data_IF_829887489022
#
_entry.id   IF_829887489022
#
_cell.length_a   1.000
_cell.length_b   1.000
_cell.length_c   1.000
_cell.angle_alpha   90.00
_cell.angle_beta   90.00
_cell.angle_gamma   90.00
#
_symmetry.space_group_name_H-M   'P 1'
#
loop_
_entity.id
_entity.type
_entity.pdbx_description
1 polymer ?
#
# COMPACT_ATOMS: atom_id res chain seq x y z
N UNK A 1 -8.88 18.73 -0.48
CA UNK A 1 -8.76 18.74 1.24
C UNK A 1 -7.34 18.06 1.31
N UNK A 2 -6.13 18.77 1.80
CA UNK A 2 -5.39 18.47 1.77
C UNK A 2 -5.05 16.91 3.00
N UNK A 3 -4.23 16.24 3.06
CA UNK A 3 -4.39 15.48 4.90
C UNK A 3 -4.16 15.82 6.35
N UNK A 4 -2.98 17.18 5.91
CA UNK A 4 -2.81 17.47 6.78
C UNK A 4 -4.11 18.12 7.65
N UNK A 5 -5.16 18.80 6.76
CA UNK A 5 -6.71 19.69 7.41
C UNK A 5 -7.41 18.08 7.94
N UNK A 6 -7.36 16.81 7.23
CA UNK A 6 -8.05 15.88 7.64
C UNK A 6 -8.07 15.58 9.05
N UNK A 7 -6.53 15.97 9.25
CA UNK A 7 -6.55 14.90 10.80
C UNK A 7 -6.70 16.36 11.78
N UNK A 8 -6.69 17.58 11.91
CA UNK A 8 -6.44 18.61 12.05
C UNK A 8 -8.83 19.04 12.28
N UNK A 9 -9.29 18.48 11.32
CA UNK A 9 -10.51 18.76 11.23
C UNK A 9 -11.68 17.86 12.27
N UNK A 10 -10.35 16.25 12.30
CA UNK A 10 -10.45 14.96 12.96
C UNK A 10 -10.36 15.57 14.57
N UNK A 11 -9.38 16.18 14.83
CA UNK A 11 -8.70 16.42 16.13
C UNK A 11 -9.98 17.30 16.82
N UNK A 12 -10.15 18.39 15.91
CA UNK A 12 -11.25 19.24 16.10
C UNK A 12 -12.64 19.14 16.67
N UNK A 13 -13.33 17.87 15.92
CA UNK A 13 -14.36 16.99 15.74
C UNK A 13 -14.72 16.07 16.77
N UNK A 14 -13.18 15.21 17.55
CA UNK A 14 -12.97 14.23 18.48
C UNK A 14 -11.99 14.13 19.00
N UNK A 15 -11.51 15.47 19.78
CA UNK A 15 -10.05 15.65 20.33
C UNK A 15 -9.72 14.67 21.48
N UNK A 16 -10.74 14.40 22.10
CA UNK A 16 -10.51 13.13 23.47
C UNK A 16 -10.39 11.70 23.33
N UNK A 17 -10.82 11.48 21.76
CA UNK A 17 -10.71 10.17 20.84
C UNK A 17 -9.49 9.72 20.50
N UNK A 18 -9.14 8.36 20.82
CA UNK A 18 -7.88 7.86 20.65
C UNK A 18 -7.71 7.94 18.98
N UNK A 19 -6.42 8.29 18.47
CA UNK A 19 -6.31 8.51 17.38
C UNK A 19 -5.20 6.89 17.25
N UNK A 20 -4.18 6.89 17.95
CA UNK A 20 -3.19 5.95 18.10
C UNK A 20 -3.32 5.06 19.42
N UNK A 21 -3.09 3.62 19.03
CA UNK A 21 -3.39 2.82 19.97
C UNK A 21 -1.94 2.48 20.56
N UNK A 22 -1.97 0.80 20.86
CA UNK A 22 -0.30 0.41 21.60
C UNK A 22 -0.05 0.64 22.63
N UNK A 23 1.58 0.72 22.16
CA UNK A 23 2.59 1.07 23.09
C UNK A 23 2.58 2.66 23.57
N UNK A 24 2.23 3.84 23.00
CA UNK A 24 2.69 5.11 22.84
C UNK A 24 1.18 5.59 22.40
N UNK A 25 -0.30 5.21 23.12
CA UNK A 25 -1.63 6.10 23.03
C UNK A 25 -1.34 7.36 22.77
N UNK A 26 -2.29 8.29 21.54
CA UNK A 26 -2.05 9.36 21.86
C UNK A 26 -4.20 9.61 21.37
N UNK A 27 -4.02 10.66 21.72
CA UNK A 27 -5.77 11.59 21.54
C UNK A 27 -5.22 11.70 19.76
N UNK A 28 -6.68 12.47 19.12
CA UNK A 28 -6.60 13.01 18.25
C UNK A 28 -5.76 14.64 18.55
N UNK A 29 -6.63 15.29 19.24
CA UNK A 29 -5.71 16.38 19.48
C UNK A 29 -4.28 16.28 20.10
N UNK A 30 -3.63 15.65 20.46
CA UNK A 30 -1.94 14.73 21.16
C UNK A 30 -1.27 14.79 20.07
N UNK A 31 -1.75 14.32 18.84
CA UNK A 31 -1.59 13.59 17.67
C UNK A 31 -1.04 14.53 16.67
N UNK A 32 -2.15 15.77 16.38
CA UNK A 32 -2.47 16.82 15.92
C UNK A 32 -1.14 17.69 16.38
N UNK A 33 -1.59 18.14 17.81
CA UNK A 33 -0.62 19.18 18.20
C UNK A 33 0.92 18.09 18.05
N UNK A 34 1.60 17.01 18.31
CA UNK A 34 2.44 16.54 17.90
C UNK A 34 3.04 16.71 16.65
N UNK A 35 1.97 16.41 15.30
CA UNK A 35 1.94 16.43 14.30
C UNK A 35 2.41 17.80 14.15
N UNK A 36 1.86 19.26 14.03
CA UNK A 36 1.98 20.36 14.09
C UNK A 36 3.60 20.72 13.77
N UNK A 37 4.26 20.57 15.77
CA UNK A 37 5.14 20.77 15.84
C UNK A 37 6.52 19.99 14.93
N UNK A 38 6.49 18.80 14.69
CA UNK A 38 7.23 18.11 13.72
C UNK A 38 7.09 18.45 12.47
N UNK A 39 6.30 19.44 11.92
CA UNK A 39 5.82 20.16 10.58
C UNK A 39 7.14 21.13 10.63
N UNK A 40 6.87 21.98 11.50
CA UNK A 40 7.79 23.37 12.22
C UNK A 40 9.52 22.98 12.57
N UNK A 41 9.41 21.61 12.82
CA UNK A 41 10.97 20.89 13.49
C UNK A 41 11.41 20.83 11.76
N UNK A 42 10.45 19.97 10.64
CA UNK A 42 11.04 19.92 9.13
C UNK A 42 11.39 21.38 8.89
N UNK A 43 10.31 22.43 8.58
CA UNK A 43 10.71 23.63 7.78
C UNK A 43 12.04 24.20 8.71
N UNK A 44 11.92 23.91 10.01
CA UNK A 44 13.91 24.51 10.91
C UNK A 44 14.51 23.94 9.81
N UNK A 45 14.55 22.33 9.28
CA UNK A 45 15.61 22.17 8.81
C UNK A 45 15.72 22.10 7.40
N UNK A 46 14.81 23.40 7.32
CA UNK A 46 15.13 24.15 6.06
C UNK A 46 14.30 22.86 4.50
N UNK A 47 13.34 22.36 5.30
CA UNK A 47 12.02 22.00 4.21
C UNK A 47 10.91 22.60 3.94
N UNK A 48 10.90 22.77 2.10
CA UNK A 48 9.62 23.80 1.83
C UNK A 48 8.24 23.16 1.40
N UNK A 49 7.59 24.13 1.24
CA UNK A 49 6.24 22.69 0.25
C UNK A 49 6.80 22.58 -1.42
N UNK A 50 6.30 20.97 -1.13
CA UNK A 50 6.62 20.77 -2.16
C UNK A 50 7.94 19.98 -2.79
N UNK A 51 9.05 20.32 -2.06
CA UNK A 51 10.01 18.90 -1.01
C UNK A 51 9.90 17.64 -0.66
N UNK A 52 10.80 17.22 -0.97
CA UNK A 52 10.54 15.38 -1.18
C UNK A 52 11.33 15.35 0.36
N UNK A 53 10.73 14.44 1.22
CA UNK A 53 11.38 14.13 2.35
C UNK A 53 11.25 12.42 2.35
N UNK A 54 12.16 12.03 2.12
CA UNK A 54 12.60 10.44 2.21
C UNK A 54 12.50 10.45 3.90
N UNK A 55 11.88 9.07 3.64
CA UNK A 55 11.24 8.89 5.45
C UNK A 55 12.34 6.68 5.32
N UNK A 56 13.41 7.11 5.52
CA UNK A 56 13.97 5.48 5.34
C UNK A 56 13.42 4.81 7.06
N UNK A 57 12.59 4.70 8.15
CA UNK A 57 12.25 4.42 9.02
C UNK A 57 11.55 2.53 8.74
N UNK A 58 11.47 2.01 10.41
CA UNK A 58 10.99 0.37 10.29
C UNK A 58 9.56 0.77 10.48
N UNK A 59 9.03 1.90 10.98
CA UNK A 59 7.83 2.37 10.51
C UNK A 59 6.67 2.75 11.66
N UNK A 60 5.41 2.13 12.03
CA UNK A 60 4.95 2.72 13.50
C UNK A 60 4.52 3.91 13.30
N UNK A 61 4.37 4.65 14.49
CA UNK A 61 4.19 5.45 15.05
C UNK A 61 4.85 6.95 14.56
N UNK A 62 6.30 7.02 14.68
CA UNK A 62 7.09 8.03 14.31
C UNK A 62 6.73 8.08 12.72
N UNK A 63 6.69 7.14 12.01
CA UNK A 63 6.51 7.39 10.34
C UNK A 63 5.44 7.40 10.13
N UNK A 64 4.08 7.60 10.38
CA UNK A 64 3.26 8.05 10.80
C UNK A 64 2.71 9.54 11.01
N UNK A 65 3.51 9.97 11.64
CA UNK A 65 3.53 11.43 12.19
C UNK A 65 4.35 11.82 11.56
N UNK A 66 5.36 11.33 11.35
CA UNK A 66 6.34 12.18 10.19
C UNK A 66 5.81 12.64 8.91
N UNK A 67 5.09 11.15 8.29
CA UNK A 67 4.08 11.29 6.85
C UNK A 67 3.38 12.56 7.35
N UNK A 68 2.46 12.42 8.09
CA UNK A 68 0.97 13.65 7.88
C UNK A 68 1.97 15.21 8.73
N UNK A 69 3.28 14.75 9.21
CA UNK A 69 3.86 16.28 9.09
C UNK A 69 3.86 17.03 8.08
N UNK A 70 4.50 16.15 7.23
CA UNK A 70 5.15 16.78 6.13
C UNK A 70 3.66 17.04 4.96
N UNK A 71 2.91 16.27 4.95
CA UNK A 71 1.46 16.80 4.58
C UNK A 71 0.96 18.11 5.09
N UNK A 72 0.97 18.53 6.47
CA UNK A 72 0.92 19.76 7.01
C UNK A 72 1.77 21.09 6.41
N UNK A 73 3.13 20.58 6.49
CA UNK A 73 4.22 21.54 5.91
C UNK A 73 3.93 21.63 3.83
N UNK A 74 2.57 20.72 3.58
CA UNK A 74 3.00 20.87 1.91
C UNK A 74 4.24 20.01 1.19
N UNK A 75 4.49 19.58 2.28
CA UNK A 75 6.16 18.75 1.58
C UNK A 75 5.42 17.21 1.37
N UNK A 76 5.87 16.68 0.31
CA UNK A 76 6.12 14.84 -0.60
C UNK A 76 6.42 13.94 0.87
N UNK A 77 6.09 13.39 1.39
CA UNK A 77 6.36 12.01 1.71
C UNK A 77 6.68 11.21 1.36
N UNK A 78 8.04 10.54 1.22
CA UNK A 78 8.50 9.40 0.34
C UNK A 78 9.00 8.59 1.70
N UNK A 79 8.48 7.68 1.96
CA UNK A 79 8.37 6.21 2.68
C UNK A 79 8.77 5.58 1.80
N UNK A 80 10.71 4.55 2.32
CA UNK A 80 11.35 3.80 2.02
C UNK A 80 11.40 2.78 2.58
N UNK A 81 11.48 1.52 1.94
CA UNK A 81 11.74 -0.16 2.61
C UNK A 81 12.96 0.42 3.65
N UNK A 82 12.96 -0.31 4.94
CA UNK A 82 13.86 -0.06 5.56
C UNK A 82 14.54 -1.71 5.42
N UNK A 83 13.75 -2.14 4.71
CA UNK A 83 14.60 -3.60 4.04
C UNK A 83 15.24 -4.07 2.41
N UNK A 84 14.97 -2.32 2.14
CA UNK A 84 16.32 -2.30 0.79
C UNK A 84 17.57 -2.46 0.65
N UNK A 85 18.38 -2.99 0.33
CA UNK A 85 19.70 -3.13 0.41
C UNK A 85 20.13 -1.97 -0.38
N UNK A 86 21.82 -1.46 0.45
CA UNK A 86 22.03 -0.04 -0.08
C UNK A 86 22.21 0.47 -1.38
N UNK A 87 22.07 -0.55 -2.05
CA UNK A 87 22.45 0.26 -4.01
C UNK A 87 20.46 0.32 -4.25
N UNK A 88 19.90 -0.35 -3.57
CA UNK A 88 18.37 -0.03 -3.56
C UNK A 88 17.57 0.98 -3.02
N UNK A 89 18.11 1.39 -1.94
CA UNK A 89 17.79 2.48 -1.57
C UNK A 89 19.15 3.73 -1.55
N UNK A 90 20.38 3.91 -2.09
CA UNK A 90 20.92 4.92 -3.14
C UNK A 90 20.35 5.13 -4.46
N UNK A 91 19.33 4.28 -5.03
CA UNK A 91 18.95 4.60 -6.01
C UNK A 91 17.29 5.09 -5.76
N UNK A 92 16.80 4.91 -4.62
CA UNK A 92 15.34 5.60 -4.67
C UNK A 92 15.90 7.17 -4.06
N UNK A 93 16.87 7.14 -3.13
CA UNK A 93 17.27 8.83 -2.48
C UNK A 93 18.01 9.40 -3.71
N UNK A 94 18.66 8.90 -4.97
CA UNK A 94 19.25 10.06 -5.83
C UNK A 94 18.26 10.08 -6.80
N UNK A 95 16.73 8.93 -7.33
CA UNK A 95 15.90 9.42 -8.27
C UNK A 95 15.01 10.49 -7.73
N UNK A 96 14.39 10.23 -6.29
CA UNK A 96 13.53 11.15 -5.20
C UNK A 96 14.42 12.72 -5.23
N UNK A 97 15.53 12.85 -5.88
CA UNK A 97 16.08 14.17 -5.36
C UNK A 97 15.34 15.02 -3.43
N UNK A 98 15.79 14.71 -2.50
CA UNK A 98 14.77 14.80 -1.26
C UNK A 98 15.63 15.93 -1.01
N UNK A 99 15.01 17.22 -0.14
CA UNK A 99 15.64 17.91 0.38
C UNK A 99 15.99 17.65 2.02
N UNK A 100 15.72 16.62 2.29
CA UNK A 100 15.90 15.64 3.94
C UNK A 100 15.97 14.37 4.00
N UNK A 101 16.70 13.86 4.37
CA UNK A 101 16.50 12.20 4.42
C UNK A 101 16.37 12.04 5.81
N UNK A 102 15.19 11.25 6.99
CA UNK A 102 15.21 11.13 8.12
C UNK A 102 15.46 9.59 8.22
N UNK A 103 15.96 9.18 9.47
CA UNK A 103 16.25 7.44 9.47
C UNK A 103 15.86 7.36 10.91
N UNK A 104 16.31 6.20 11.10
CA UNK A 104 16.35 5.62 12.78
C UNK A 104 17.40 4.92 12.78
N UNK A 105 17.27 4.65 14.49
CA UNK A 105 18.44 3.60 14.43
C UNK A 105 18.39 2.34 14.19
N UNK A 106 17.40 2.31 13.34
CA UNK A 106 17.27 0.22 12.77
C UNK A 106 17.65 0.75 11.23
N UNK A 107 17.78 1.53 10.71
CA UNK A 107 18.35 2.17 9.53
C UNK A 107 19.19 3.18 9.22
N UNK A 108 19.74 3.69 10.19
CA UNK A 108 21.12 4.66 10.34
C UNK A 108 22.24 4.17 9.66
N UNK A 109 22.48 2.85 9.54
CA UNK A 109 23.84 2.01 8.87
C UNK A 109 23.80 2.15 7.65
N UNK A 110 22.22 1.49 7.33
CA UNK A 110 22.28 1.51 6.18
C UNK A 110 21.69 2.37 5.18
N UNK A 111 21.32 3.47 5.27
CA UNK A 111 21.53 4.22 4.74
C UNK A 111 22.63 5.54 4.93
N UNK A 112 23.41 5.31 5.72
CA UNK A 112 25.43 5.75 6.00
C UNK A 112 25.67 4.75 4.94
N UNK A 113 25.49 3.63 4.79
CA UNK A 113 26.35 3.12 3.59
C UNK A 113 25.67 3.26 2.41
N UNK A 114 24.23 3.28 1.75
CA UNK A 114 23.66 3.90 0.95
C UNK A 114 24.16 5.17 0.06
N UNK A 115 24.33 6.31 1.27
CA UNK A 115 24.38 7.52 0.83
C UNK A 115 26.24 8.03 0.61
N UNK A 116 26.44 7.16 0.68
CA UNK A 116 28.32 7.55 1.03
C UNK A 116 28.71 8.03 -0.36
N UNK A 117 28.12 7.77 -1.76
CA UNK A 117 27.99 7.91 -2.54
C UNK A 117 27.84 9.05 -3.44
N UNK A 118 26.65 9.59 -2.54
CA UNK A 118 25.83 10.57 -3.25
C UNK A 118 26.08 12.05 -2.55
N UNK A 119 25.64 12.96 -3.35
CA UNK A 119 25.83 14.34 -3.30
C UNK A 119 25.53 14.59 -1.84
N UNK A 120 26.24 15.49 -1.00
CA UNK A 120 25.77 15.82 0.08
C UNK A 120 24.05 16.34 0.10
N UNK A 121 23.61 15.17 1.39
CA UNK A 121 21.92 15.90 1.54
C UNK A 121 21.66 15.90 2.93
N UNK A 122 20.68 16.84 3.37
CA UNK A 122 20.71 17.17 4.59
C UNK A 122 20.17 15.63 6.04
N UNK A 123 20.33 15.42 6.50
CA UNK A 123 19.98 14.05 7.12
C UNK A 123 19.42 14.41 8.98
N UNK A 124 18.50 14.14 9.52
CA UNK A 124 18.29 13.86 10.72
C UNK A 124 17.33 12.33 10.82
N UNK A 125 17.91 12.35 12.24
CA UNK A 125 17.09 10.84 12.84
C UNK A 125 16.22 10.98 13.49
N UNK A 126 15.20 10.54 13.68
CA UNK A 126 13.70 10.01 14.23
C UNK A 126 13.90 9.15 15.57
N UNK A 127 13.34 9.53 16.77
CA UNK A 127 13.94 8.68 17.59
C UNK A 127 13.63 9.30 19.21
N UNK A 128 14.34 8.47 20.06
CA UNK A 128 14.08 9.62 21.63
C UNK A 128 14.44 10.80 21.36
N UNK A 129 13.21 11.71 22.45
CA UNK A 129 13.63 13.24 22.66
C UNK A 129 14.53 13.73 23.24
N UNK A 130 15.08 12.72 23.70
CA UNK A 130 16.10 12.78 25.01
C UNK A 130 17.63 12.93 24.30
N UNK A 131 17.87 12.36 22.52
CA UNK A 131 19.09 12.38 21.91
C UNK A 131 18.52 14.01 20.67
N UNK A 132 19.20 13.74 19.59
CA UNK A 132 19.21 15.19 18.90
C UNK A 132 18.79 14.07 17.84
N UNK A 133 17.37 14.12 18.00
CA UNK A 133 16.58 13.92 17.00
C UNK A 133 15.28 14.82 16.44
N UNK A 134 14.66 14.65 15.29
CA UNK A 134 13.66 15.62 14.94
C UNK A 134 12.56 15.64 16.17
N UNK A 135 12.36 14.71 16.90
CA UNK A 135 11.48 14.76 17.87
C UNK A 135 11.68 15.56 18.88
N UNK A 136 13.55 16.12 19.23
CA UNK A 136 13.63 16.36 20.18
C UNK A 136 13.35 18.31 19.60
N UNK A 137 13.68 18.25 18.16
CA UNK A 137 13.85 19.75 17.84
C UNK A 137 12.69 20.06 17.39
N UNK A 138 11.35 19.04 17.86
CA UNK A 138 9.81 19.13 17.60
C UNK A 138 9.37 20.19 18.85
N UNK A 139 9.82 19.46 19.98
CA UNK A 139 9.57 20.27 21.70
C UNK A 139 10.32 21.11 21.41
N UNK A 140 10.84 22.02 20.17
CA UNK A 140 11.36 23.51 20.78
C UNK A 140 10.78 24.09 20.05
N UNK A 141 9.60 23.59 19.06
CA UNK A 141 8.98 24.95 17.83
C UNK A 141 7.43 24.95 18.77
N UNK A 142 6.74 25.97 17.66
CA UNK A 142 5.44 26.70 18.21
C UNK A 142 4.32 26.03 17.93
N UNK A 143 3.15 25.96 18.73
CA UNK A 143 2.29 25.09 18.90
C UNK A 143 1.02 25.52 17.47
N UNK A 144 0.37 24.64 17.12
CA UNK A 144 -0.05 24.55 15.87
C UNK A 144 0.74 24.80 14.19
N UNK A 145 -0.49 24.56 13.37
CA UNK A 145 0.35 24.12 12.40
C UNK A 145 0.87 24.80 11.34
N UNK A 146 2.16 24.67 10.78
CA UNK A 146 2.63 26.09 10.05
C UNK A 146 1.68 26.70 8.73
N UNK A 147 1.32 27.79 8.29
CA UNK A 147 0.36 28.48 7.82
C UNK A 147 1.07 27.94 6.00
N UNK A 148 0.89 27.30 5.81
CA UNK A 148 0.79 27.15 4.15
C UNK A 148 -0.48 26.47 3.86
N UNK A 149 -0.27 26.77 2.31
CA UNK A 149 -1.51 26.91 1.42
C UNK A 149 -1.56 25.36 0.73
N UNK A 150 -1.85 24.26 0.97
CA UNK A 150 -1.79 23.05 0.23
C UNK A 150 -2.70 22.67 -1.02
N UNK A 151 -2.95 22.48 -2.11
CA UNK A 151 -3.67 22.31 -2.83
C UNK A 151 -4.47 20.82 -2.85
N UNK A 152 -5.43 20.26 -3.09
CA UNK A 152 -5.73 18.88 -2.97
C UNK A 152 -5.00 18.19 -4.27
N UNK A 153 -4.64 18.70 -5.43
CA UNK A 153 -4.11 18.65 -6.61
C UNK A 153 -2.28 18.08 -6.14
N UNK A 154 -1.95 18.89 -5.13
CA UNK A 154 -0.27 18.68 -5.06
C UNK A 154 0.02 17.72 -4.27
N UNK A 155 1.17 16.95 -5.26
CA UNK A 155 1.60 15.53 -4.85
C UNK A 155 1.39 15.43 -3.01
N UNK A 156 1.05 14.31 -2.43
CA UNK A 156 1.28 14.03 -1.08
C UNK A 156 1.95 13.48 -0.75
N UNK A 157 2.65 11.93 -1.34
CA UNK A 157 3.23 11.01 -1.68
C UNK A 157 3.50 10.75 -3.08
N UNK A 158 4.94 10.19 -2.60
CA UNK A 158 5.54 9.25 -3.78
C UNK A 158 6.14 7.65 -3.34
N UNK A 159 5.71 6.78 -3.93
CA UNK A 159 5.63 5.42 -3.40
C UNK A 159 6.63 4.77 -4.69
N UNK A 160 7.72 4.07 -4.09
CA UNK A 160 8.61 3.14 -5.13
C UNK A 160 7.70 1.77 -5.08
N UNK A 161 7.58 1.29 -6.23
CA UNK A 161 7.59 0.06 -6.73
C UNK A 161 8.50 -0.36 -7.54
N UNK A 162 8.71 -1.79 -6.76
CA UNK A 162 9.31 -2.70 -7.92
C UNK A 162 8.87 -3.27 -9.30
N UNK A 163 9.82 -2.31 -9.98
CA UNK A 163 8.94 -2.78 -12.14
C UNK A 163 9.56 -3.91 -12.14
N UNK A 164 8.77 -4.27 -13.18
CA UNK A 164 9.19 -5.68 -14.20
C UNK A 164 10.33 -5.41 -14.74
N UNK A 165 10.85 -4.11 -14.52
CA UNK A 165 12.07 -3.98 -15.33
C UNK A 165 13.40 -3.33 -15.18
N UNK A 166 13.31 -4.08 -13.21
CA UNK A 166 14.64 -4.51 -12.70
C UNK A 166 14.91 -3.24 -11.97
N UNK A 167 14.52 -1.40 -12.16
CA UNK A 167 14.73 -0.50 -11.42
C UNK A 167 13.33 0.10 -10.73
N UNK A 168 13.35 0.67 -8.87
CA UNK A 168 11.91 0.82 -8.61
C UNK A 168 11.28 2.43 -9.35
N UNK A 169 10.39 2.20 -9.41
CA UNK A 169 9.85 3.66 -9.82
C UNK A 169 8.91 4.33 -9.60
N UNK A 170 9.34 5.75 -8.47
CA UNK A 170 8.49 6.93 -8.29
C UNK A 170 6.94 6.66 -8.32
N UNK A 171 6.26 6.78 -7.91
CA UNK A 171 4.43 6.52 -8.08
C UNK A 171 4.24 8.07 -7.36
N UNK A 172 4.20 9.43 -7.64
CA UNK A 172 3.58 10.38 -6.88
C UNK A 172 2.34 10.04 -7.28
N UNK A 173 1.78 10.71 -5.76
CA UNK A 173 -0.13 10.65 -5.37
C UNK A 173 -0.30 11.91 -4.83
N UNK A 174 -1.58 12.73 -5.24
CA UNK A 174 -2.29 13.80 -5.21
C UNK A 174 -2.91 13.60 -3.51
N UNK A 175 -2.76 14.64 -2.70
CA UNK A 175 -3.47 14.47 -2.03
C UNK A 175 -5.05 14.10 -1.91
N UNK A 176 -6.20 14.60 -3.26
CA UNK A 176 -7.27 13.79 -3.87
C UNK A 176 -7.32 12.77 -3.75
N UNK A 177 -6.13 12.19 -4.40
CA UNK A 177 -5.83 10.42 -5.17
C UNK A 177 -5.79 10.01 -3.24
N UNK A 178 -5.38 10.03 -2.40
CA UNK A 178 -5.43 9.59 -1.11
C UNK A 178 -5.98 9.43 -0.19
N UNK A 179 -6.98 11.04 -0.41
CA UNK A 179 -8.65 10.54 0.45
C UNK A 179 -9.29 9.94 -0.25
N UNK A 180 -9.42 10.14 -1.62
CA UNK A 180 -10.72 9.71 -2.34
C UNK A 180 -10.43 7.67 -1.98
N UNK A 181 -9.42 7.22 -2.04
CA UNK A 181 -8.76 5.97 -1.68
C UNK A 181 -9.15 5.63 -0.13
N UNK A 182 -9.11 6.61 0.30
CA UNK A 182 -9.14 5.93 1.71
C UNK A 182 -10.82 5.89 2.16
N UNK A 183 -11.30 7.28 1.21
CA UNK A 183 -13.12 7.02 1.71
C UNK A 183 -13.38 5.58 0.88
N UNK A 184 -13.12 5.23 -0.40
CA UNK A 184 -13.09 3.61 -1.24
C UNK A 184 -12.89 2.89 -0.34
N UNK A 185 -11.99 2.72 0.62
CA UNK A 185 -11.71 1.63 1.51
C UNK A 185 -12.47 1.44 2.41
N UNK A 186 -12.95 2.94 3.13
CA UNK A 186 -13.87 2.45 4.17
C UNK A 186 -15.09 2.01 3.89
N UNK A 187 -15.66 2.22 2.91
CA UNK A 187 -16.88 2.01 2.12
C UNK A 187 -17.22 0.72 1.71
N UNK A 188 -16.05 0.29 1.08
CA UNK A 188 -15.80 -1.22 -0.01
C UNK A 188 -15.38 -1.78 0.86
N UNK A 189 -14.71 -1.79 2.29
CA UNK A 189 -14.15 -3.21 3.05
C UNK A 189 -15.43 -2.98 4.17
N UNK A 190 -16.52 -1.87 4.41
CA UNK A 190 -17.38 -2.12 5.47
C UNK A 190 -17.27 -1.40 6.97
N UNK A 191 -15.84 -0.32 6.73
CA UNK A 191 -15.00 -0.48 8.21
C UNK A 191 -16.08 0.70 8.59
N UNK A 192 -16.38 0.70 9.43
CA UNK A 192 -17.47 1.46 10.48
C UNK A 192 -16.46 2.62 10.99
N UNK A 193 -17.13 3.85 11.09
CA UNK A 193 -16.67 5.14 11.94
C UNK A 193 -16.14 4.66 13.46
N UNK A 194 -15.46 4.81 13.60
CA UNK A 194 -14.92 5.28 15.15
C UNK A 194 -14.27 3.59 15.37
N UNK A 195 -13.94 2.54 14.53
CA UNK A 195 -13.35 1.22 14.43
C UNK A 195 -11.72 1.50 14.90
N UNK A 196 -10.85 0.56 15.78
CA UNK A 196 -9.53 -0.02 15.66
C UNK A 196 -9.52 -0.34 14.20
N UNK A 197 -8.15 -0.68 13.78
CA UNK A 197 -7.64 -1.10 12.99
C UNK A 197 -6.05 -1.96 13.02
N UNK A 198 -5.77 -2.99 13.18
CA UNK A 198 -4.30 -2.90 13.39
C UNK A 198 -3.33 -2.58 12.15
N UNK A 199 -2.66 -1.88 12.68
CA UNK A 199 -1.35 -0.93 11.67
C UNK A 199 0.24 -1.91 11.25
N UNK A 200 -0.11 -2.85 11.06
CA UNK A 200 0.83 -4.18 10.78
C UNK A 200 1.26 -3.85 9.09
N UNK A 201 0.75 -3.30 8.09
CA UNK A 201 0.89 -3.22 6.99
C UNK A 201 1.98 -1.87 6.60
N UNK A 202 3.08 -2.29 5.81
CA UNK A 202 3.97 -1.12 6.26
C UNK A 202 3.98 0.14 5.25
N UNK A 203 3.99 1.53 5.85
CA UNK A 203 3.65 2.41 5.64
C UNK A 203 4.32 3.19 3.88
N UNK A 204 5.36 2.23 3.66
CA UNK A 204 5.74 2.34 2.37
C UNK A 204 5.01 1.20 1.36
N UNK A 205 3.74 1.29 1.36
CA UNK A 205 2.95 0.26 0.82
C UNK A 205 2.10 1.13 0.61
N UNK A 206 1.15 1.20 -0.41
CA UNK A 206 -0.61 1.41 -0.53
C UNK A 206 -0.81 0.55 0.47
N UNK A 207 -1.22 -0.55 0.89
CA UNK A 207 -2.22 -1.03 1.99
C UNK A 207 -1.35 -0.40 3.42
N UNK A 208 -0.55 -0.11 3.63
CA UNK A 208 -0.32 0.80 4.65
C UNK A 208 -0.81 1.74 5.10
N UNK A 209 -0.59 2.84 3.97
CA UNK A 209 -0.55 4.21 3.87
C UNK A 209 -2.51 4.48 3.74
N UNK A 210 -3.31 3.06 3.12
CA UNK A 210 -4.76 3.23 2.80
C UNK A 210 -5.37 2.97 4.25
N UNK A 211 -4.49 2.33 5.16
CA UNK A 211 -4.96 1.83 6.08
C UNK A 211 -5.03 2.76 7.18
N UNK A 212 -3.88 3.94 7.43
CA UNK A 212 -3.87 4.73 8.31
C UNK A 212 -4.79 5.91 7.74
N UNK A 213 -5.38 6.36 6.60
CA UNK A 213 -5.84 6.76 6.33
C UNK A 213 -7.32 7.12 6.66
N UNK A 214 -7.66 6.00 5.87
CA UNK A 214 -9.34 5.26 6.43
C UNK A 214 -9.57 4.85 7.41
N UNK A 215 -8.40 5.05 8.29
CA UNK A 215 -9.28 5.01 9.92
C UNK A 215 -8.97 6.55 10.11
N UNK A 216 -7.86 7.51 10.06
CA UNK A 216 -7.74 8.93 10.14
C UNK A 216 -9.64 9.75 9.63
N UNK A 217 -10.21 9.25 8.66
CA UNK A 217 -10.86 10.28 8.02
C UNK A 217 -12.58 9.31 8.70
N UNK A 218 -12.26 7.98 8.87
CA UNK A 218 -13.42 7.38 10.34
C UNK A 218 -13.65 7.63 11.70
N UNK A 219 -12.46 8.56 11.76
CA UNK A 219 -11.91 8.88 13.33
C UNK A 219 -11.39 7.81 13.86
N UNK A 220 -11.30 6.43 13.72
CA UNK A 220 -11.07 5.51 14.05
C UNK A 220 -9.41 5.70 15.38
N UNK A 221 -9.06 4.44 15.33
CA UNK A 221 -7.85 4.13 16.18
C UNK A 221 -7.09 3.44 15.02
N UNK A 222 -6.22 4.25 14.70
CA UNK A 222 -4.87 3.05 14.41
C UNK A 222 -3.86 2.55 15.41
N UNK A 223 -3.67 1.47 15.42
CA UNK A 223 -2.97 0.52 15.90
C UNK A 223 -1.85 -0.19 15.51
N UNK A 224 -0.28 0.84 15.63
CA UNK A 224 0.33 0.44 14.81
C UNK A 224 1.27 -1.26 15.29
N UNK A 225 1.70 -1.94 15.00
CA UNK A 225 2.94 -3.04 15.18
C UNK A 225 3.86 -2.72 14.65
N UNK A 226 5.07 -2.58 14.62
CA UNK A 226 6.44 -2.31 13.44
C UNK A 226 7.11 -3.06 13.28
N UNK A 227 6.88 -4.75 13.25
CA UNK A 227 7.24 -5.57 12.78
C UNK A 227 6.12 -6.73 13.43
N UNK A 228 5.90 -7.34 12.15
CA UNK A 228 4.86 -8.27 12.14
C UNK A 228 5.09 -9.43 13.17
N UNK A 229 4.37 -9.74 14.84
CA UNK A 229 4.32 -10.71 15.65
C UNK A 229 3.07 -11.54 15.13
N UNK A 230 2.78 -12.71 15.25
CA UNK A 230 1.16 -13.22 15.08
C UNK A 230 0.57 -12.58 16.80
N UNK A 231 1.64 -13.40 17.81
CA UNK A 231 1.25 -13.50 19.15
C UNK A 231 0.88 -12.02 19.62
N UNK A 232 1.56 -11.11 19.65
CA UNK A 232 1.38 -9.61 19.34
C UNK A 232 0.18 -8.98 18.82
N UNK A 233 -0.32 -9.41 17.57
CA UNK A 233 -0.69 -8.85 16.97
C UNK A 233 -2.50 -9.48 17.60
N UNK A 234 -2.34 -10.54 17.87
CA UNK A 234 -3.59 -11.42 18.95
C UNK A 234 -3.55 -10.37 20.06
N UNK A 235 -2.78 -10.39 20.50
CA UNK A 235 -2.74 -9.46 21.96
C UNK A 235 -3.46 -8.06 22.10
N UNK A 236 -2.70 -7.24 20.48
CA UNK A 236 -3.33 -5.99 20.12
C UNK A 236 -4.83 -6.21 19.74
N UNK A 237 -5.10 -6.92 18.94
CA UNK A 237 -6.34 -7.13 18.71
C UNK A 237 -7.34 -6.99 19.39
N UNK A 238 -7.20 -7.94 21.01
CA UNK A 238 -7.87 -8.33 21.78
C UNK A 238 -7.66 -6.99 22.93
N UNK A 239 -6.81 -6.44 23.35
CA UNK A 239 -6.30 -5.16 24.19
C UNK A 239 -7.51 -3.92 23.56
N UNK A 240 -7.05 -3.42 22.19
CA UNK A 240 -7.46 -2.74 21.45
C UNK A 240 -9.10 -2.54 20.81
N UNK A 241 -9.26 -3.79 21.32
CA UNK A 241 -10.93 -4.38 20.27
C UNK A 241 -10.74 -3.72 19.00
N UNK A 242 -9.75 -4.06 18.03
CA UNK A 242 -9.17 -3.92 16.73
C UNK A 242 -10.65 -4.81 16.02
N UNK A 243 -11.63 -3.78 15.09
CA UNK A 243 -13.12 -4.43 14.81
C UNK A 243 -12.72 -4.78 13.12
N UNK A 244 -11.56 -4.26 12.19
CA UNK A 244 -11.22 -3.98 10.96
C UNK A 244 -9.45 -4.63 10.65
N UNK A 245 -9.64 -5.65 9.94
CA UNK A 245 -8.25 -6.57 9.47
C UNK A 245 -8.19 -5.78 7.95
N UNK A 246 -6.96 -5.65 7.27
CA UNK A 246 -6.77 -4.67 6.04
C UNK A 246 -5.44 -5.66 5.69
N UNK A 247 -4.80 -7.07 5.59
CA UNK A 247 -3.52 -8.04 5.13
C UNK A 247 -3.49 -8.50 4.09
N UNK A 248 -2.63 -9.20 3.82
CA UNK A 248 -1.69 -9.75 2.92
C UNK A 248 -2.43 -11.23 3.62
N UNK A 249 -2.55 -12.23 2.92
CA UNK A 249 -3.15 -13.98 3.03
C UNK A 249 -1.83 -14.28 3.52
N UNK A 250 -0.82 -14.58 3.46
CA UNK A 250 0.28 -14.65 4.52
C UNK A 250 0.39 -14.04 6.21
N UNK A 251 -0.20 -13.04 6.11
CA UNK A 251 -0.07 -12.67 7.74
C UNK A 251 -1.10 -13.23 8.08
N UNK A 252 -2.53 -13.40 7.58
CA UNK A 252 -3.51 -14.42 8.04
C UNK A 252 -3.50 -15.22 8.39
N UNK A 253 -2.55 -16.31 7.47
CA UNK A 253 -2.35 -17.33 7.47
C UNK A 253 -1.33 -17.98 8.71
N UNK A 254 -0.58 -17.00 9.66
CA UNK A 254 0.64 -16.85 10.09
C UNK A 254 -0.28 -16.55 11.56
N UNK A 255 -1.44 -15.38 11.43
CA UNK A 255 -2.51 -15.81 12.82
C UNK A 255 -3.30 -17.10 12.62
N UNK A 256 -3.55 -17.88 11.44
CA UNK A 256 -4.17 -19.08 12.15
C UNK A 256 -3.36 -19.90 11.98
N UNK A 257 -1.96 -19.90 12.28
CA UNK A 257 -1.00 -20.49 12.75
C UNK A 257 -0.88 -20.94 14.10
N UNK A 258 -1.52 -19.66 14.81
CA UNK A 258 -0.85 -19.67 15.98
C UNK A 258 -1.99 -20.43 16.46
N UNK A 259 -3.27 -20.75 16.55
CA UNK A 259 -4.53 -21.64 17.12
C UNK A 259 -5.30 -20.86 18.00
N UNK A 260 -4.72 -19.61 18.19
CA UNK A 260 -5.42 -18.65 18.89
C UNK A 260 -6.47 -17.77 17.89
N UNK A 261 -6.97 -17.97 16.59
CA UNK A 261 -7.26 -17.10 16.44
C UNK A 261 -8.75 -16.39 16.68
N UNK A 262 -9.46 -17.65 17.20
CA UNK A 262 -10.78 -17.58 17.68
C UNK A 262 -10.71 -16.50 19.26
N UNK A 263 -9.68 -16.31 19.80
CA UNK A 263 -9.71 -15.12 20.86
C UNK A 263 -9.89 -13.23 20.08
N UNK A 264 -9.71 -13.40 18.92
CA UNK A 264 -9.90 -12.05 18.35
C UNK A 264 -11.57 -11.73 18.08
N UNK A 265 -12.38 -11.85 18.50
CA UNK A 265 -13.89 -11.97 18.72
C UNK A 265 -14.06 -10.40 18.35
N UNK A 266 -13.50 -9.42 18.01
CA UNK A 266 -13.70 -8.04 18.09
C UNK A 266 -14.04 -7.78 16.33
N UNK A 267 -12.93 -8.61 16.06
CA UNK A 267 -12.72 -8.28 14.07
C UNK A 267 -14.03 -9.18 13.99
N UNK A 268 -14.75 -8.07 13.05
CA UNK A 268 -15.99 -7.99 12.37
C UNK A 268 -16.06 -7.84 10.85
N UNK A 269 -14.80 -7.63 10.79
CA UNK A 269 -14.20 -7.23 9.03
C UNK A 269 -12.92 -7.39 8.36
N UNK A 270 -13.22 -8.46 7.42
CA UNK A 270 -11.61 -8.75 7.00
C UNK A 270 -11.88 -7.94 5.65
N UNK A 271 -10.83 -7.54 5.36
CA UNK A 271 -10.22 -7.29 3.71
C UNK A 271 -8.57 -7.47 3.51
N UNK A 272 -8.56 -8.14 2.45
CA UNK A 272 -7.24 -8.61 2.18
C UNK A 272 -6.55 -8.12 0.44
N UNK A 273 -5.30 -7.99 -0.07
CA UNK A 273 -4.86 -7.51 -1.27
C UNK A 273 -3.18 -8.19 -1.13
N UNK A 274 -2.88 -8.11 -2.22
CA UNK A 274 -1.20 -8.17 -2.48
C UNK A 274 -1.25 -9.67 -2.79
N UNK A 275 -2.07 -10.65 -3.10
CA UNK A 275 -1.74 -11.92 -3.57
C UNK A 275 -3.18 -12.56 -3.43
N UNK A 276 -2.93 -13.89 -4.20
CA UNK A 276 -4.53 -14.51 -3.76
C UNK A 276 -4.46 -14.87 -3.04
N UNK A 277 -5.62 -15.22 -2.47
CA UNK A 277 -6.10 -16.48 -0.76
C UNK A 277 -6.93 -17.78 -1.66
N UNK A 278 -5.98 -18.36 -1.22
CA UNK A 278 -6.59 -20.04 -0.86
C UNK A 278 -7.83 -20.04 -0.06
N UNK A 279 -8.86 -20.75 -1.05
CA UNK A 279 -10.62 -21.41 -0.45
C UNK A 279 -10.38 -21.54 0.84
N UNK A 280 -9.64 -22.87 1.33
CA UNK A 280 -8.89 -23.12 2.51
C UNK A 280 -8.86 -22.40 3.77
N UNK A 281 -8.16 -21.33 3.28
CA UNK A 281 -7.76 -20.06 4.12
C UNK A 281 -9.00 -18.90 4.33
N UNK A 282 -9.72 -18.95 3.46
CA UNK A 282 -10.83 -18.09 3.36
C UNK A 282 -11.70 -18.42 4.53
N UNK A 283 -12.05 -19.96 3.97
CA UNK A 283 -13.04 -20.75 4.71
C UNK A 283 -12.64 -20.78 6.71
N UNK A 284 -11.48 -21.00 7.06
CA UNK A 284 -10.92 -21.08 8.32
C UNK A 284 -10.80 -19.66 8.83
N UNK A 285 -10.76 -18.10 8.45
CA UNK A 285 -10.81 -17.10 9.07
C UNK A 285 -12.29 -16.82 8.73
N UNK A 286 -13.42 -17.09 8.07
CA UNK A 286 -14.47 -16.94 8.05
C UNK A 286 -15.32 -17.76 9.30
N UNK A 287 -14.75 -18.75 9.55
CA UNK A 287 -15.00 -20.03 10.72
C UNK A 287 -14.73 -19.59 12.06
N UNK A 288 -13.42 -19.10 11.85
CA UNK A 288 -13.43 -18.74 12.86
C UNK A 288 -13.70 -17.22 13.25
N UNK A 289 -13.96 -16.27 12.78
CA UNK A 289 -14.44 -14.68 12.98
C UNK A 289 -15.28 -14.76 12.86
N UNK A 290 -16.22 -15.27 11.95
CA UNK A 290 -17.42 -15.33 11.49
C UNK A 290 -17.34 -13.50 11.33
N UNK A 291 -17.11 -12.70 10.26
CA UNK A 291 -17.22 -11.90 9.84
C UNK A 291 -18.55 -11.10 9.45
N UNK A 292 -18.89 -9.84 9.43
CA UNK A 292 -20.19 -9.26 8.69
C UNK A 292 -19.72 -9.01 7.39
N UNK A 293 -18.37 -9.03 6.95
CA UNK A 293 -17.79 -8.45 6.01
C UNK A 293 -16.29 -8.83 5.26
N UNK A 294 -16.01 -9.69 4.33
CA UNK A 294 -14.67 -10.14 3.97
C UNK A 294 -14.57 -9.88 2.38
N UNK A 295 -13.96 -9.09 2.07
CA UNK A 295 -13.77 -8.72 1.16
C UNK A 295 -12.03 -8.70 0.47
N UNK A 296 -12.00 -8.73 -1.15
CA UNK A 296 -10.87 -8.65 -1.59
C UNK A 296 -10.87 -7.68 -2.51
N UNK A 297 -9.57 -6.83 -2.47
CA UNK A 297 -9.37 -5.53 -3.03
C UNK A 297 -8.08 -5.85 -3.85
N UNK A 298 -8.25 -5.95 -5.42
CA UNK A 298 -7.43 -5.61 -6.45
C UNK A 298 -6.71 -4.17 -7.63
N UNK A 299 -5.28 -3.98 -6.96
CA UNK A 299 -5.09 -2.51 -7.47
C UNK A 299 -3.77 -2.84 -7.26
N UNK A 300 -2.98 -1.46 -7.59
CA UNK A 300 -1.93 -1.18 -7.76
C UNK A 300 -1.28 0.06 -6.96
N UNK A 301 -0.35 0.50 -6.67
CA UNK A 301 0.32 1.97 -6.73
C UNK A 301 0.02 2.87 -7.30
N UNK A 302 -0.25 2.65 -8.30
CA UNK A 302 -0.84 4.03 -9.34
C UNK A 302 -2.23 3.84 -9.43
N UNK A 303 -3.21 2.95 -9.19
CA UNK A 303 -4.57 3.42 -8.85
C UNK A 303 -4.88 2.03 -7.59
N UNK A 304 -5.07 2.76 -6.46
CA UNK A 304 -5.45 1.47 -5.41
C UNK A 304 -6.21 0.81 -5.24
N UNK A 305 -7.86 0.84 -6.18
CA UNK A 305 -9.05 -0.03 -6.27
C UNK A 305 -9.22 -0.13 -7.74
N UNK A 306 -8.57 -1.24 -8.34
CA UNK A 306 -9.25 -1.60 -9.89
C UNK A 306 -10.40 -2.54 -9.56
N UNK A 307 -10.33 -3.48 -8.53
CA UNK A 307 -11.77 -4.17 -8.44
C UNK A 307 -11.62 -4.57 -7.03
N UNK A 308 -13.31 -5.06 -6.78
CA UNK A 308 -13.71 -5.42 -4.98
C UNK A 308 -14.45 -6.73 -4.97
N UNK A 309 -13.73 -7.88 -4.67
CA UNK A 309 -14.64 -8.45 -4.74
C UNK A 309 -15.24 -8.84 -3.37
N UNK A 310 -16.65 -8.50 -2.91
CA UNK A 310 -17.50 -8.23 -2.13
C UNK A 310 -17.68 -9.66 -1.19
N UNK A 311 -17.67 -10.54 -1.37
CA UNK A 311 -17.87 -11.84 -1.10
C UNK A 311 -16.88 -12.81 -1.46
N UNK A 312 -15.76 -12.70 -0.10
CA UNK A 312 -14.63 -14.03 -0.83
C UNK A 312 -14.99 -15.40 -0.80
N UNK A 313 -16.06 -15.51 0.05
CA UNK A 313 -16.50 -17.11 0.34
C UNK A 313 -17.31 -17.22 -1.13
N UNK A 314 -18.15 -17.05 -1.45
CA UNK A 314 -19.12 -16.75 -2.55
C UNK A 314 -18.32 -17.13 -3.63
N UNK A 315 -17.18 -16.38 -4.00
CA UNK A 315 -16.52 -16.14 -5.31
C UNK A 315 -14.81 -16.38 -4.91
N UNK A 316 -14.23 -17.33 -4.68
CA UNK A 316 -13.40 -17.21 -4.04
C UNK A 316 -12.60 -17.27 -5.07
N UNK A 317 -11.11 -16.57 -4.63
CA UNK A 317 -10.24 -16.36 -5.99
C UNK A 317 -10.62 -15.18 -6.80
N UNK A 318 -11.85 -14.68 -7.36
CA UNK A 318 -12.14 -13.59 -7.79
C UNK A 318 -11.60 -12.24 -7.12
N UNK A 319 -11.30 -11.47 -8.07
CA UNK A 319 -10.96 -10.05 -8.12
C UNK A 319 -12.32 -9.61 -7.83
N UNK A 320 -13.23 -9.76 -8.18
CA UNK A 320 -14.61 -8.99 -8.11
C UNK A 320 -14.56 -8.17 -9.25
N UNK A 321 -15.48 -6.87 -9.28
CA UNK A 321 -15.52 -5.87 -10.41
C UNK A 321 -15.36 -4.51 -9.87
N UNK A 322 -15.61 -3.85 -11.09
CA UNK A 322 -14.37 -2.12 -10.39
C UNK A 322 -15.23 -1.77 -8.91
N UNK A 323 -13.92 -1.23 -8.52
CA UNK A 323 -13.94 0.05 -7.36
C UNK A 323 -14.98 0.91 -7.82
N UNK A 324 -15.52 1.56 -6.48
CA UNK A 324 -16.78 2.62 -6.51
C UNK A 324 -16.36 4.20 -7.47
N UNK A 325 -14.88 4.30 -7.35
CA UNK A 325 -14.21 4.94 -8.34
C UNK A 325 -12.84 4.58 -9.56
N UNK A 326 -13.55 3.28 -9.78
CA UNK A 326 -12.95 2.61 -11.00
C UNK A 326 -13.54 2.55 -12.04
N UNK A 327 -12.95 2.70 -13.53
CA UNK A 327 -13.84 1.81 -14.66
C UNK A 327 -12.57 0.93 -14.93
N UNK A 328 -13.17 0.00 -15.50
CA UNK A 328 -12.18 -1.24 -15.85
C UNK A 328 -12.67 -1.77 -16.93
N UNK A 329 -11.85 -2.33 -18.23
CA UNK A 329 -12.39 -2.92 -19.42
C UNK A 329 -10.96 -4.28 -19.11
N UNK A 330 -11.35 -5.40 -20.06
CA UNK A 330 -10.55 -6.28 -20.75
C UNK A 330 -10.21 -6.10 -22.24
N UNK A 331 -9.03 -5.56 -22.65
CA UNK A 331 -8.60 -5.22 -23.74
C UNK A 331 -7.97 -6.80 -24.63
N UNK A 332 -7.38 -6.54 -26.12
CA UNK A 332 -6.76 -7.57 -26.67
C UNK A 332 -5.61 -7.64 -25.69
N UNK A 333 -4.57 -8.77 -25.57
CA UNK A 333 -3.48 -8.94 -24.91
C UNK A 333 -2.26 -8.32 -25.44
N UNK A 334 -2.66 -7.95 -27.02
CA UNK A 334 -1.96 -7.54 -27.70
C UNK A 334 -0.95 -6.09 -27.06
N UNK A 335 0.18 -6.09 -26.38
CA UNK A 335 0.59 -4.95 -25.36
C UNK A 335 0.44 -3.37 -26.38
N UNK A 336 0.03 -3.34 -28.14
CA UNK A 336 0.00 -2.30 -28.94
C UNK A 336 -1.70 -2.18 -29.19
N UNK A 337 -2.60 -3.40 -28.65
CA UNK A 337 -3.90 -3.07 -28.67
C UNK A 337 -4.52 -1.41 -28.25
N UNK A 338 -5.45 -0.79 -28.56
CA UNK A 338 -6.06 0.06 -28.39
C UNK A 338 -6.90 -0.06 -27.05
N UNK A 339 -7.22 1.08 -26.03
CA UNK A 339 -8.02 0.86 -25.24
C UNK A 339 -9.50 0.23 -25.53
N UNK A 340 -10.03 0.72 -26.61
CA UNK A 340 -11.11 0.45 -27.58
C UNK A 340 -11.52 -0.60 -27.69
N UNK A 341 -10.59 -1.90 -28.36
CA UNK A 341 -10.49 -3.52 -28.79
C UNK A 341 -10.63 -3.91 -27.03
N UNK A 342 -11.82 -4.06 -26.61
CA UNK A 342 -12.48 -4.57 -25.85
C UNK A 342 -12.90 -6.52 -26.13
N UNK A 343 -12.27 -7.14 -25.47
CA UNK A 343 -12.74 -8.79 -25.60
C UNK A 343 -13.66 -9.16 -25.40
N UNK A 344 -14.89 -10.03 -26.12
CA UNK A 344 -15.64 -10.67 -25.93
C UNK A 344 -16.10 -11.49 -24.20
N UNK A 345 -17.52 -11.26 -23.59
CA UNK A 345 -17.31 -11.71 -22.26
C UNK A 345 -17.14 -13.19 -22.58
N UNK A 346 -16.29 -13.70 -21.53
CA UNK A 346 -15.40 -14.71 -20.70
C UNK A 346 -14.43 -15.14 -21.54
N UNK A 347 -13.59 -14.10 -22.59
CA UNK A 347 -12.25 -13.89 -23.39
C UNK A 347 -11.50 -13.50 -22.09
N UNK A 348 -10.16 -13.74 -22.40
CA UNK A 348 -9.21 -13.39 -21.70
C UNK A 348 -8.49 -11.87 -22.13
N UNK A 349 -8.16 -10.67 -21.51
CA UNK A 349 -7.86 -9.09 -22.03
C UNK A 349 -6.67 -9.24 -21.06
N UNK A 350 -5.56 -8.31 -21.32
CA UNK A 350 -5.41 -7.44 -20.70
C UNK A 350 -6.31 -6.25 -19.82
N UNK A 351 -5.86 -6.08 -18.34
CA UNK A 351 -6.71 -5.09 -17.90
C UNK A 351 -6.38 -3.53 -18.25
N UNK A 352 -7.39 -2.62 -18.49
CA UNK A 352 -7.20 -1.58 -18.44
C UNK A 352 -8.10 -1.14 -17.71
N UNK A 353 -7.72 0.27 -16.95
CA UNK A 353 -8.03 1.02 -15.68
C UNK A 353 -8.22 2.74 -16.30
N UNK A 354 -9.47 2.79 -16.22
CA UNK A 354 -9.31 4.66 -16.45
C UNK A 354 -8.98 5.26 -15.60
N UNK A 355 -7.88 6.52 -16.34
CA UNK A 355 -7.00 7.56 -15.66
C UNK A 355 -8.16 8.75 -15.07
N UNK A 356 -9.29 8.97 -15.45
CA UNK A 356 -10.32 9.71 -14.80
C UNK A 356 -10.68 9.03 -13.31
N UNK A 357 -10.49 8.31 -12.93
CA UNK A 357 -10.62 7.37 -11.63
C UNK A 357 -9.71 8.55 -10.85
N UNK A 358 -10.17 8.89 -9.58
CA UNK A 358 -9.91 10.21 -8.59
C UNK A 358 -8.35 9.44 -7.59
N UNK A 359 -8.50 8.35 -7.81
CA UNK A 359 -7.03 7.21 -7.39
C UNK A 359 -6.20 7.09 -8.13
N UNK A 360 -6.26 7.36 -9.10
CA UNK A 360 -5.72 7.91 -10.53
C UNK A 360 -4.39 8.60 -9.92
N UNK A 361 -2.96 8.18 -9.80
CA UNK A 361 -1.78 8.64 -10.09
C UNK A 361 -1.27 9.78 -11.51
N UNK A 362 -0.58 10.72 -11.62
CA UNK A 362 -0.38 11.71 -12.61
C UNK A 362 0.53 11.19 -13.25
N UNK A 363 1.14 9.95 -13.17
CA UNK A 363 2.33 9.24 -14.10
C UNK A 363 3.81 9.23 -13.05
N UNK A 364 4.54 8.34 -13.65
CA UNK A 364 5.43 7.98 -12.79
C UNK A 364 6.33 8.91 -12.86
N UNK A 365 7.40 9.15 -12.05
CA UNK A 365 8.07 10.46 -11.86
C UNK A 365 9.44 10.32 -12.17
N UNK A 366 9.95 11.59 -13.20
CA UNK A 366 10.77 11.30 -14.14
C UNK A 366 10.97 9.91 -15.22
N UNK A 367 9.58 9.47 -15.30
CA UNK A 367 9.80 8.04 -16.00
C UNK A 367 9.04 8.37 -17.37
N UNK A 368 9.31 8.87 -18.03
CA UNK A 368 8.44 9.27 -19.54
C UNK A 368 8.42 8.34 -20.44
N UNK A 369 9.24 7.39 -20.44
CA UNK A 369 9.60 5.86 -21.12
C UNK A 369 8.34 4.95 -20.42
N UNK A 370 8.09 4.74 -18.90
CA UNK A 370 6.75 3.86 -18.38
C UNK A 370 5.49 4.76 -18.53
N UNK A 371 5.85 5.81 -18.67
CA UNK A 371 4.37 6.64 -18.57
C UNK A 371 3.85 6.34 -19.90
N UNK A 372 4.91 6.17 -21.63
CA UNK A 372 4.55 6.09 -22.88
C UNK A 372 3.79 4.32 -22.61
N UNK A 373 4.81 3.71 -21.93
CA UNK A 373 4.37 2.30 -21.99
C UNK A 373 3.30 1.63 -21.38
N UNK A 374 2.86 2.68 -20.15
CA UNK A 374 1.79 2.35 -19.67
C UNK A 374 0.34 2.57 -19.32
N UNK A 375 0.55 3.97 -19.92
CA UNK A 375 -0.65 4.92 -20.19
C UNK A 375 -0.99 5.52 -21.71
N UNK A 376 -2.18 5.09 -21.82
CA UNK A 376 -2.12 4.96 -23.22
C UNK A 376 -4.02 5.99 -23.60
N UNK A 377 -4.18 6.78 -24.10
CA UNK A 377 -5.71 7.06 -24.36
C UNK A 377 -5.86 7.03 -23.13
N UNK A 378 -5.85 7.82 -22.08
CA UNK A 378 -6.56 7.85 -21.23
C UNK A 378 -7.23 6.73 -20.22
N UNK A 379 -5.97 5.78 -20.35
CA UNK A 379 -6.18 3.96 -19.52
C UNK A 379 -4.84 3.99 -19.02
N UNK A 380 -4.70 3.17 -17.80
CA UNK A 380 -3.48 3.14 -17.38
C UNK A 380 -3.62 0.90 -17.62
N UNK A 381 -2.34 0.85 -18.11
CA UNK A 381 -2.46 -0.57 -18.16
C UNK A 381 -1.13 -1.09 -17.49
N UNK A 382 -1.75 -1.76 -16.30
CA UNK A 382 -0.95 -2.63 -15.03
C UNK A 382 0.46 -3.78 -15.55
N UNK A 383 -0.13 -4.40 -16.60
CA UNK A 383 -0.06 -5.58 -17.41
C UNK A 383 -0.48 -6.50 -17.10
N UNK A 384 -1.58 -6.66 -16.04
CA UNK A 384 -2.21 -7.75 -15.88
C UNK A 384 -3.34 -8.16 -16.55
N UNK A 385 -3.74 -9.69 -16.98
CA UNK A 385 -4.22 -10.43 -17.47
C UNK A 385 -5.38 -10.86 -16.67
N UNK A 386 -6.73 -10.56 -17.15
CA UNK A 386 -8.17 -11.25 -16.94
C UNK A 386 -9.15 -11.64 -17.33
N UNK A 387 -10.03 -12.53 -17.18
CA UNK A 387 -11.59 -12.67 -17.80
C UNK A 387 -12.39 -12.47 -16.93
N UNK A 388 -13.45 -12.30 -17.42
CA UNK A 388 -14.77 -11.84 -17.18
C UNK A 388 -15.91 -13.11 -16.47
N UNK A 389 -16.73 -13.45 -15.55
CA UNK A 389 -17.64 -14.53 -15.47
C UNK A 389 -18.72 -13.46 -16.08
N UNK A 390 -19.84 -14.48 -16.06
CA UNK A 390 -21.18 -13.89 -16.53
C UNK A 390 -21.82 -12.65 -15.42
N UNK A 391 -21.56 -12.95 -14.28
CA UNK A 391 -21.64 -11.42 -13.52
C UNK A 391 -20.92 -10.69 -13.66
N UNK A 392 -19.94 -10.27 -14.50
CA UNK A 392 -18.78 -9.05 -14.63
C UNK A 392 -17.72 -9.24 -13.43
N UNK A 393 -17.51 -10.21 -12.59
CA UNK A 393 -16.38 -10.67 -12.25
C UNK A 393 -15.49 -10.92 -12.13
N UNK A 394 -14.45 -10.35 -11.93
CA UNK A 394 -12.81 -10.76 -12.71
C UNK A 394 -12.02 -11.55 -11.98
N UNK A 395 -11.48 -12.35 -12.93
CA UNK A 395 -10.34 -13.53 -12.07
C UNK A 395 -9.15 -13.29 -12.71
N UNK A 396 -8.14 -12.91 -12.31
CA UNK A 396 -6.58 -12.11 -12.62
C UNK A 396 -5.87 -13.97 -13.05
N UNK A 397 -5.74 -14.08 -13.80
CA UNK A 397 -4.79 -15.02 -14.94
C UNK A 397 -3.19 -14.86 -14.82
N UNK A 398 -2.77 -13.80 -14.45
CA UNK A 398 -1.18 -13.40 -14.52
C UNK A 398 -0.92 -12.56 -14.99
N UNK A 399 0.20 -12.09 -15.27
CA UNK A 399 1.13 -10.66 -16.09
C UNK A 399 1.26 -11.16 -17.65
N UNK A 400 1.33 -10.52 -18.20
CA UNK A 400 1.68 -9.84 -20.42
C UNK A 400 2.73 -10.58 -20.06
N UNK A 401 3.61 -9.44 -18.97
CA UNK A 401 4.84 -9.71 -19.26
C UNK A 401 5.75 -11.30 -18.92
N UNK A 402 4.99 -11.86 -17.97
CA UNK A 402 4.77 -13.28 -17.33
C UNK A 402 4.76 -14.69 -18.25
N UNK A 403 4.11 -14.15 -19.17
CA UNK A 403 3.34 -14.94 -20.24
C UNK A 403 4.32 -15.81 -20.85
N UNK A 404 4.62 -17.37 -20.77
CA UNK A 404 5.57 -18.00 -21.62
C UNK A 404 4.74 -18.91 -22.47
N UNK A 405 5.13 -18.14 -23.97
CA UNK A 405 4.67 -18.73 -25.34
C UNK A 405 5.68 -20.17 -25.54
N UNK A 406 5.04 -21.32 -25.90
CA UNK A 406 5.85 -22.43 -25.82
C UNK A 406 4.87 -23.11 -27.27
N UNK A 407 5.39 -23.37 -28.52
CA UNK A 407 4.65 -23.66 -29.31
C UNK A 407 3.13 -23.00 -29.93
N UNK A 408 3.15 -21.84 -29.29
CA UNK A 408 2.00 -21.17 -29.95
C UNK A 408 0.96 -20.71 -29.18
N UNK A 409 1.09 -21.31 -27.81
CA UNK A 409 0.32 -21.68 -27.07
C UNK A 409 0.79 -20.70 -25.94
N UNK A 410 -0.06 -19.98 -25.05
CA UNK A 410 0.16 -18.87 -23.57
C UNK A 410 0.19 -19.38 -22.98
N UNK A 411 0.85 -20.04 -21.67
CA UNK A 411 1.44 -20.66 -20.58
C UNK A 411 1.10 -19.35 -19.38
N UNK A 412 0.71 -19.28 -18.33
CA UNK A 412 0.29 -18.82 -17.28
C UNK A 412 1.19 -19.16 -16.29
N UNK A 413 2.02 -18.83 -15.68
CA UNK A 413 2.79 -19.51 -14.90
C UNK A 413 1.92 -19.40 -13.17
N UNK A 414 1.22 -18.32 -13.34
CA UNK A 414 0.33 -18.32 -11.88
C UNK A 414 -0.83 -19.63 -11.86
N UNK A 415 -1.47 -19.92 -13.09
CA UNK A 415 -1.91 -21.19 -13.43
C UNK A 415 -1.48 -22.60 -13.06
N UNK A 416 -0.21 -22.75 -13.41
CA UNK A 416 0.47 -23.48 -12.61
C UNK A 416 0.51 -23.37 -11.14
N UNK A 417 1.40 -22.61 -11.00
CA UNK A 417 1.38 -22.47 -9.49
C UNK A 417 0.45 -22.59 -8.81
N UNK A 418 -1.20 -22.13 -9.14
CA UNK A 418 -2.02 -22.40 -8.25
C UNK A 418 -2.36 -23.89 -8.25
N UNK A 419 -1.94 -24.48 -9.51
CA UNK A 419 -2.55 -25.90 -9.48
C UNK A 419 -1.82 -26.89 -8.92
N UNK A 420 -0.42 -26.15 -8.48
CA UNK A 420 0.83 -27.26 -7.41
C UNK A 420 0.48 -27.08 -5.97
N UNK A 421 0.38 -25.70 -5.77
CA UNK A 421 0.44 -25.39 -3.98
C UNK A 421 -0.98 -26.10 -3.59
N UNK A 422 -1.91 -26.43 -4.70
CA UNK A 422 -2.68 -27.40 -3.73
C UNK A 422 -2.55 -28.94 -3.49
N UNK A 423 -1.20 -29.05 -3.59
CA UNK A 423 -0.75 -30.55 -3.86
C UNK A 423 -0.04 -30.24 -1.88
N UNK A 424 -0.34 -31.10 -1.30
CA UNK A 424 -0.15 -31.10 0.08
C UNK A 424 1.01 -31.24 0.50
N UNK A 425 2.12 -31.53 -0.19
CA UNK A 425 3.56 -31.74 -0.62
C UNK A 425 3.92 -30.71 -0.88
N UNK A 426 3.26 -29.55 -1.72
CA UNK A 426 3.99 -28.63 -2.28
C UNK A 426 3.65 -27.39 -1.27
N UNK A 427 4.99 -26.99 -0.56
CA UNK A 427 5.24 -25.51 0.41
C UNK A 427 5.28 -24.51 -0.28
N UNK A 428 5.73 -24.24 -1.45
CA UNK A 428 6.31 -22.97 -2.31
C UNK A 428 6.58 -23.36 -3.66
N UNK A 429 6.24 -22.59 -4.18
CA UNK A 429 6.02 -22.68 -6.36
C UNK A 429 6.16 -21.48 -6.87
N UNK A 430 7.25 -21.49 -8.15
CA UNK A 430 7.58 -20.71 -8.87
C UNK A 430 7.52 -21.36 -9.94
N UNK A 431 6.91 -20.66 -10.84
CA UNK A 431 7.24 -21.57 -12.78
C UNK A 431 7.88 -20.27 -13.64
N UNK A 432 8.98 -20.35 -14.20
CA UNK A 432 9.31 -19.44 -15.09
C UNK A 432 9.68 -20.38 -16.25
N UNK A 433 9.61 -19.33 -17.25
CA UNK A 433 10.49 -20.07 -18.90
C UNK A 433 11.77 -19.90 -18.39
N UNK A 434 12.11 -20.99 -18.99
CA UNK A 434 13.56 -21.28 -19.45
C UNK A 434 13.77 -20.82 -20.97
N UNK A 435 14.72 -19.76 -20.96
CA UNK A 435 14.66 -19.21 -22.70
C UNK A 435 16.00 -20.38 -23.03
N UNK A 436 15.38 -21.16 -24.17
CA UNK A 436 16.44 -21.86 -24.45
C UNK A 436 15.85 -21.92 -26.21
N UNK A 437 16.70 -22.30 -26.99
CA UNK A 437 16.23 -22.83 -28.89
C UNK A 437 14.98 -23.29 -29.03
N UNK A 438 14.07 -23.55 -29.84
CA UNK A 438 13.18 -23.72 -29.98
C UNK A 438 13.10 -25.84 -29.99
N UNK A 439 13.49 -26.63 -29.15
CA UNK A 439 13.27 -27.92 -28.70
C UNK A 439 12.62 -28.28 -28.06
N UNK A 440 11.09 -28.61 -28.40
CA UNK A 440 10.55 -29.67 -27.14
C UNK A 440 10.92 -29.14 -25.83
N UNK A 441 10.89 -28.72 -25.03
CA UNK A 441 11.61 -28.95 -23.53
C UNK A 441 10.50 -28.43 -22.76
N UNK A 442 10.45 -29.59 -21.95
CA UNK A 442 9.08 -29.71 -21.00
C UNK A 442 9.41 -28.30 -19.79
N UNK A 443 8.26 -27.24 -19.58
CA UNK A 443 8.83 -26.50 -18.15
C UNK A 443 9.25 -27.02 -17.25
N UNK A 444 10.76 -26.42 -16.89
CA UNK A 444 10.65 -27.17 -15.53
C UNK A 444 10.18 -26.19 -14.29
N UNK A 445 9.23 -27.25 -13.66
CA UNK A 445 9.30 -26.54 -12.30
C UNK A 445 10.08 -26.81 -11.19
N UNK A 446 10.53 -26.05 -10.58
CA UNK A 446 11.74 -25.10 -9.41
C UNK A 446 10.85 -25.83 -7.80
#
# INVERSE_FOLDING_TARGET
MDLGTVLRWTAERYPRRRAVGGSSPMTYAEWDAHTDRLAWALAALGVRPRDRVVLALAGGEPLASLHLAAQKLGAVSVPLSYRFAPPELAYCVADALPALVITDASTAVLADEALADLPPIPRTASGSPDEDTIERLALRQPGGAPDVRVADQDTSVMLYTSGTTGKPKGVPRTHSAEHHAAIAHLIQSGQSRFDATLGVMPLFHTMGLRTLLATLVGAGTWVPQVKFDADEALELITAEGIGSLYLVPTIYWSLVRTGRLAEARTVRRLAYAGSSMTPALAEQLAGALEPESFVNHFGSTEIYTFTIGPDVLAKPGSAGRAGIFSRVRLVDPDPAAPPAAEVAPGEQGQIAISMASPEAFAGYWHRADANAKSIRDGWYFPGDLASADEDGDLWVAGRVDDMINSGGENIYPDEIEDALIRCAAVREVVVGGRGGRPLNVPSSVL
#
